data_IF_497429869093
#
_entry.id   IF_497429869093
#
_cell.length_a   1.000
_cell.length_b   1.000
_cell.length_c   1.000
_cell.angle_alpha   90.00
_cell.angle_beta   90.00
_cell.angle_gamma   90.00
#
_symmetry.space_group_name_H-M   'P 1'
#
loop_
_entity.id
_entity.type
_entity.pdbx_description
1 polymer ?
#
# COMPACT_ATOMS: atom_id res chain seq x y z
N UNK A 1 9.52 17.70 -21.21
CA UNK A 1 8.19 18.23 -20.13
C UNK A 1 6.97 18.00 -20.80
N UNK A 2 6.69 18.45 -21.77
CA UNK A 2 4.70 17.88 -22.60
C UNK A 2 4.45 16.78 -22.54
N UNK A 3 5.29 15.97 -23.00
CA UNK A 3 4.91 13.94 -22.91
C UNK A 3 3.62 13.82 -21.82
N UNK A 4 4.44 14.26 -20.47
CA UNK A 4 3.28 13.63 -19.54
C UNK A 4 2.33 14.45 -19.44
N UNK A 5 2.15 15.89 -19.47
CA UNK A 5 0.91 16.47 -19.54
C UNK A 5 -0.25 15.72 -20.66
N UNK A 6 -0.17 14.95 -21.68
CA UNK A 6 -0.88 14.55 -22.32
C UNK A 6 -1.10 13.17 -21.84
N UNK A 7 -0.66 12.52 -21.36
CA UNK A 7 -1.30 11.05 -20.90
C UNK A 7 -2.43 11.22 -20.14
N UNK A 8 -2.59 12.41 -18.68
CA UNK A 8 -2.96 12.65 -17.90
C UNK A 8 -4.34 13.15 -18.09
N UNK A 9 -4.06 13.87 -19.45
CA UNK A 9 -5.10 14.50 -20.03
C UNK A 9 -6.10 13.39 -20.32
N UNK A 10 -5.92 12.23 -20.99
CA UNK A 10 -6.39 11.23 -21.64
C UNK A 10 -6.80 9.94 -20.67
N UNK A 11 -6.39 9.84 -19.65
CA UNK A 11 -6.73 8.87 -18.57
C UNK A 11 -7.95 9.60 -17.75
N UNK A 12 -7.95 10.62 -17.88
CA UNK A 12 -9.33 11.11 -17.06
C UNK A 12 -10.76 10.95 -17.78
N UNK A 13 -10.57 11.31 -18.58
CA UNK A 13 -12.08 11.24 -19.95
C UNK A 13 -12.37 9.87 -20.42
N UNK A 14 -11.16 9.00 -20.14
CA UNK A 14 -10.76 7.85 -20.58
C UNK A 14 -11.83 6.39 -19.47
N UNK A 15 -11.39 7.19 -18.38
CA UNK A 15 -11.86 6.50 -16.57
C UNK A 15 -13.52 7.24 -16.47
N UNK A 16 -13.83 8.66 -17.19
CA UNK A 16 -14.87 8.56 -16.49
C UNK A 16 -16.06 8.00 -18.37
N UNK A 17 -15.48 8.01 -18.90
CA UNK A 17 -16.13 6.91 -20.09
C UNK A 17 -16.61 5.50 -19.63
N UNK A 18 -15.48 5.12 -19.07
CA UNK A 18 -15.68 3.54 -18.32
C UNK A 18 -16.46 3.39 -17.18
N UNK A 19 -16.33 4.69 -16.41
CA UNK A 19 -17.16 4.57 -15.41
C UNK A 19 -19.06 4.73 -15.72
N UNK A 20 -19.07 5.47 -16.65
CA UNK A 20 -20.33 5.98 -17.82
C UNK A 20 -21.02 4.88 -17.82
N UNK A 21 -19.82 4.07 -19.05
CA UNK A 21 -20.81 3.05 -19.51
C UNK A 21 -21.30 1.52 -18.51
N UNK A 22 -20.31 1.70 -17.32
CA UNK A 22 -20.51 0.23 -16.39
C UNK A 22 -22.06 1.35 -15.70
N UNK A 23 -22.20 2.15 -15.16
CA UNK A 23 -23.38 2.52 -14.79
C UNK A 23 -24.31 2.54 -15.52
N UNK A 24 -24.30 3.02 -16.91
CA UNK A 24 -25.42 2.32 -18.29
C UNK A 24 -25.61 1.34 -18.30
N UNK A 25 -24.95 -0.12 -17.77
CA UNK A 25 -24.90 -1.32 -17.92
C UNK A 25 -25.91 -2.06 -16.46
N UNK A 26 -25.07 -1.45 -15.35
CA UNK A 26 -25.56 -1.80 -14.00
C UNK A 26 -26.95 -1.01 -13.75
N UNK A 27 -27.74 0.03 -14.52
CA UNK A 27 -28.89 0.86 -15.10
C UNK A 27 -29.57 -0.68 -15.71
N UNK A 28 -29.41 -0.92 -17.11
CA UNK A 28 -29.86 -1.77 -17.63
C UNK A 28 -30.09 -2.72 -17.15
N UNK A 29 -29.22 -3.60 -16.69
CA UNK A 29 -29.38 -5.07 -16.02
C UNK A 29 -30.51 -4.95 -14.46
N UNK A 30 -30.66 -3.71 -14.16
CA UNK A 30 -31.50 -3.54 -12.75
C UNK A 30 -32.73 -2.85 -13.49
N UNK A 31 -33.00 -2.74 -15.08
CA UNK A 31 -34.32 -2.18 -15.58
C UNK A 31 -34.81 -3.44 -15.64
N UNK A 32 -33.68 -4.25 -16.85
CA UNK A 32 -34.14 -5.83 -17.06
C UNK A 32 -34.89 -6.63 -16.00
N UNK A 33 -34.15 -6.63 -14.90
CA UNK A 33 -34.39 -7.37 -13.62
C UNK A 33 -36.42 -7.10 -13.23
N UNK A 34 -36.44 -5.75 -13.14
CA UNK A 34 -37.51 -4.86 -12.78
C UNK A 34 -38.62 -5.57 -13.71
N UNK A 35 -38.32 -5.34 -15.41
CA UNK A 35 -39.65 -5.66 -16.19
C UNK A 35 -39.48 -7.20 -16.40
N UNK A 36 -38.73 -8.18 -15.75
CA UNK A 36 -39.04 -9.44 -15.77
C UNK A 36 -39.81 -10.18 -14.14
N UNK A 37 -39.74 -9.17 -13.05
CA UNK A 37 -40.30 -9.52 -12.26
C UNK A 37 -41.94 -9.15 -12.79
N UNK A 38 -42.02 -7.42 -13.07
CA UNK A 38 -43.38 -7.30 -13.51
C UNK A 38 -44.30 -8.46 -14.57
N UNK A 39 -43.30 -8.85 -15.44
CA UNK A 39 -43.71 -9.78 -16.56
C UNK A 39 -44.52 -11.39 -15.95
N UNK A 40 -43.66 -11.35 -14.50
CA UNK A 40 -44.11 -13.20 -14.14
C UNK A 40 -45.34 -12.74 -13.04
N UNK A 41 -45.24 -11.40 -12.50
CA UNK A 41 -46.78 -11.01 -11.91
C UNK A 41 -47.97 -10.45 -12.85
N UNK A 42 -47.09 -10.11 -14.02
CA UNK A 42 -48.36 -10.22 -15.31
C UNK A 42 -49.08 -11.57 -15.80
N UNK A 43 -48.24 -12.74 -16.03
CA UNK A 43 -48.21 -14.43 -16.12
C UNK A 43 -48.75 -14.96 -15.05
N UNK A 44 -48.33 -14.38 -13.73
CA UNK A 44 -48.99 -15.14 -12.54
C UNK A 44 -51.14 -14.71 -12.48
N UNK A 45 -50.98 -13.65 -12.82
CA UNK A 45 -52.27 -13.13 -12.74
C UNK A 45 -53.28 -13.79 -13.46
N UNK A 46 -52.65 -13.76 -15.29
CA UNK A 46 -53.21 -14.13 -16.51
C UNK A 46 -53.45 -15.86 -16.57
N UNK A 47 -52.81 -16.59 -15.23
CA UNK A 47 -53.14 -17.81 -15.45
C UNK A 47 -54.28 -18.04 -13.77
N UNK A 48 -54.07 -17.20 -13.23
CA UNK A 48 -55.29 -17.01 -12.63
C UNK A 48 -56.91 -17.17 -13.04
N UNK A 49 -56.73 -15.95 -13.95
CA UNK A 49 -57.71 -15.79 -14.83
C UNK A 49 -58.49 -17.04 -15.36
N UNK A 50 -57.55 -17.59 -16.06
CA UNK A 50 -57.88 -19.32 -16.91
C UNK A 50 -58.52 -19.58 -15.56
N UNK A 51 -57.71 -20.04 -14.35
CA UNK A 51 -58.29 -20.92 -13.77
C UNK A 51 -59.25 -20.61 -13.29
N UNK A 52 -60.10 -19.53 -13.20
CA UNK A 52 -61.04 -19.10 -12.50
C UNK A 52 -62.75 -19.43 -13.53
N UNK A 53 -62.13 -18.92 -15.07
CA UNK A 53 -62.81 -19.46 -16.11
C UNK A 53 -63.28 -21.02 -16.11
N UNK A 54 -62.01 -21.99 -15.94
CA UNK A 54 -62.31 -23.08 -15.76
C UNK A 54 -62.94 -23.72 -15.03
N UNK A 55 -63.09 -23.27 -13.81
CA UNK A 55 -64.03 -23.99 -12.87
C UNK A 55 -65.59 -23.71 -12.98
N UNK A 56 -65.93 -23.02 -14.20
CA UNK A 56 -67.17 -22.43 -14.44
C UNK A 56 -68.13 -23.27 -15.46
N UNK A 57 -67.98 -24.36 -16.03
CA UNK A 57 -68.39 -25.07 -17.12
C UNK A 57 -68.02 -26.46 -16.89
N UNK A 58 -69.16 -27.62 -17.18
CA UNK A 58 -69.22 -29.05 -16.56
C UNK A 58 -68.69 -29.69 -17.41
N UNK A 59 -69.08 -29.50 -18.94
CA UNK A 59 -68.63 -30.66 -20.04
C UNK A 59 -67.63 -30.28 -20.59
N UNK A 60 -67.32 -29.25 -20.84
CA UNK A 60 -66.03 -28.56 -21.46
C UNK A 60 -64.21 -29.05 -20.57
N UNK A 61 -64.62 -29.67 -19.33
CA UNK A 61 -64.11 -29.57 -18.26
C UNK A 61 -62.24 -30.36 -18.64
N UNK A 62 -62.44 -31.32 -19.60
CA UNK A 62 -61.47 -32.14 -19.76
C UNK A 62 -60.59 -31.26 -20.84
N UNK A 63 -61.54 -31.43 -22.08
CA UNK A 63 -61.01 -30.26 -23.08
C UNK A 63 -60.09 -29.24 -22.86
N UNK A 64 -60.38 -28.81 -22.06
CA UNK A 64 -59.98 -27.07 -20.64
C UNK A 64 -58.93 -27.41 -19.74
N UNK A 65 -59.56 -28.48 -19.29
CA UNK A 65 -58.28 -29.03 -18.17
C UNK A 65 -57.02 -29.41 -19.30
N UNK A 66 -56.81 -30.23 -20.25
CA UNK A 66 -55.89 -30.50 -20.70
C UNK A 66 -55.06 -29.13 -21.37
N UNK A 67 -55.63 -28.58 -21.80
CA UNK A 67 -54.97 -26.46 -22.48
C UNK A 67 -54.82 -26.30 -21.54
N UNK A 68 -55.42 -26.26 -20.23
CA UNK A 68 -54.61 -25.35 -19.08
C UNK A 68 -53.57 -26.68 -18.38
N UNK A 69 -53.40 -27.31 -18.56
CA UNK A 69 -52.22 -28.47 -18.06
C UNK A 69 -50.96 -28.28 -19.39
N UNK A 70 -51.43 -28.17 -20.58
CA UNK A 70 -50.25 -27.49 -21.72
C UNK A 70 -49.82 -26.50 -21.24
N UNK A 71 -50.57 -25.25 -20.81
CA UNK A 71 -49.82 -24.31 -20.83
C UNK A 71 -49.39 -24.15 -19.44
N UNK A 72 -49.42 -24.71 -18.56
CA UNK A 72 -48.86 -24.61 -17.24
C UNK A 72 -47.74 -25.26 -17.16
N UNK A 73 -47.16 -26.29 -17.90
CA UNK A 73 -46.17 -27.32 -18.51
C UNK A 73 -45.65 -26.21 -19.01
N UNK A 74 -45.81 -25.64 -20.27
CA UNK A 74 -45.62 -24.14 -21.27
C UNK A 74 -44.87 -23.19 -20.03
N UNK A 75 -45.59 -23.03 -19.24
CA UNK A 75 -44.97 -21.76 -18.20
C UNK A 75 -44.14 -21.87 -17.38
N UNK A 76 -44.23 -23.40 -17.03
CA UNK A 76 -43.21 -23.98 -15.88
C UNK A 76 -41.79 -24.22 -16.43
N UNK A 77 -41.86 -24.65 -17.64
CA UNK A 77 -39.99 -24.53 -18.46
C UNK A 77 -40.14 -22.92 -18.93
N UNK A 78 -41.14 -22.25 -19.25
CA UNK A 78 -40.21 -20.53 -19.57
C UNK A 78 -39.91 -20.04 -17.91
N UNK A 79 -40.58 -20.30 -16.98
CA UNK A 79 -39.86 -19.93 -15.69
C UNK A 79 -38.85 -20.37 -15.27
N UNK A 80 -38.57 -21.57 -15.80
CA UNK A 80 -37.17 -22.16 -15.67
C UNK A 80 -36.36 -21.96 -16.10
N UNK A 81 -36.53 -21.40 -17.49
CA UNK A 81 -35.73 -20.96 -18.48
C UNK A 81 -35.17 -19.42 -17.86
N UNK A 82 -35.63 -18.37 -17.54
CA UNK A 82 -36.08 -17.03 -16.74
C UNK A 82 -34.99 -17.34 -15.31
N UNK A 83 -35.58 -18.53 -14.80
CA UNK A 83 -34.19 -18.46 -13.48
C UNK A 83 -33.32 -18.66 -13.51
N UNK A 84 -33.25 -19.50 -14.79
CA UNK A 84 -31.32 -20.10 -15.59
C UNK A 84 -30.82 -19.16 -15.89
N UNK A 85 -31.32 -17.94 -16.61
CA UNK A 85 -31.01 -16.73 -17.32
C UNK A 85 -30.80 -15.65 -15.93
N UNK A 86 -31.62 -15.41 -15.15
CA UNK A 86 -31.59 -14.63 -13.44
C UNK A 86 -30.23 -15.19 -12.61
N UNK A 87 -29.77 -16.30 -12.79
CA UNK A 87 -28.84 -16.92 -12.14
C UNK A 87 -27.36 -16.70 -13.18
N UNK A 88 -27.40 -16.99 -14.16
CA UNK A 88 -26.72 -16.67 -15.16
C UNK A 88 -25.79 -14.64 -15.18
N UNK A 89 -27.24 -13.70 -15.19
CA UNK A 89 -26.83 -12.95 -15.06
C UNK A 89 -26.31 -12.25 -13.37
N UNK A 90 -26.68 -13.17 -12.24
CA UNK A 90 -26.47 -12.82 -11.13
C UNK A 90 -24.85 -13.40 -11.04
N UNK A 91 -24.43 -14.50 -11.39
CA UNK A 91 -23.33 -14.44 -11.50
C UNK A 91 -22.45 -14.09 -12.44
N UNK A 92 -22.72 -13.56 -14.04
CA UNK A 92 -21.85 -12.08 -14.64
C UNK A 92 -21.52 -10.94 -13.49
N UNK A 93 -22.59 -10.45 -12.70
CA UNK A 93 -22.49 -9.07 -12.14
C UNK A 93 -21.90 -9.22 -11.35
N UNK A 94 -21.60 -10.35 -10.49
CA UNK A 94 -20.89 -10.80 -9.09
C UNK A 94 -19.12 -10.92 -9.93
N UNK A 95 -18.90 -11.27 -11.12
CA UNK A 95 -18.08 -11.19 -12.19
C UNK A 95 -17.29 -9.85 -11.88
N UNK A 96 -18.27 -9.27 -12.63
CA UNK A 96 -18.00 -7.67 -12.60
C UNK A 96 -17.62 -6.62 -11.59
N UNK A 97 -18.57 -6.93 -10.38
CA UNK A 97 -18.49 -5.74 -8.94
C UNK A 97 -16.68 -6.65 -8.75
N UNK A 98 -15.84 -8.16 -8.93
CA UNK A 98 -14.89 -8.24 -8.79
C UNK A 98 -13.47 -7.69 -9.84
N UNK A 99 -14.30 -7.58 -10.75
CA UNK A 99 -13.24 -6.56 -11.87
C UNK A 99 -13.47 -5.51 -10.99
N UNK A 100 -14.49 -4.50 -11.08
CA UNK A 100 -14.12 -3.13 -11.04
C UNK A 100 -13.58 -2.70 -9.18
N UNK A 101 -13.72 -4.12 -8.56
CA UNK A 101 -13.03 -3.52 -7.30
C UNK A 101 -11.13 -4.06 -7.56
N UNK A 102 -10.89 -4.73 -8.51
CA UNK A 102 -9.76 -5.01 -8.96
C UNK A 102 -9.35 -4.03 -9.79
N UNK A 103 -9.71 -3.45 -10.48
CA UNK A 103 -9.46 -2.17 -11.16
C UNK A 103 -9.00 -0.78 -10.76
N UNK A 104 -10.32 -0.17 -9.37
CA UNK A 104 -10.06 0.53 -8.50
C UNK A 104 -8.68 0.42 -7.45
N UNK A 105 -8.32 -0.91 -7.10
CA UNK A 105 -7.42 -1.00 -6.49
C UNK A 105 -6.23 -0.91 -7.71
N UNK A 106 -5.85 -1.20 -8.52
CA UNK A 106 -5.11 -0.70 -9.45
C UNK A 106 -4.89 0.73 -9.88
N UNK A 107 -6.40 0.90 -9.96
CA UNK A 107 -6.19 3.01 -10.25
C UNK A 107 -5.44 3.62 -8.67
N UNK A 108 -6.02 3.66 -7.59
CA UNK A 108 -5.48 3.80 -6.63
C UNK A 108 -4.30 3.64 -6.24
N UNK A 109 -3.86 2.56 -6.26
CA UNK A 109 -1.87 1.96 -6.67
C UNK A 109 -1.33 3.08 -7.43
N UNK A 110 -1.81 3.36 -8.82
CA UNK A 110 -1.28 4.20 -9.98
C UNK A 110 -0.94 5.48 -9.23
N UNK A 111 -2.20 5.85 -8.70
CA UNK A 111 -2.22 7.19 -8.25
C UNK A 111 -1.27 7.58 -7.15
N UNK A 112 -1.35 6.47 -5.92
CA UNK A 112 0.08 6.75 -4.85
C UNK A 112 0.72 6.71 -5.48
N UNK A 113 1.04 5.60 -6.21
CA UNK A 113 2.87 5.62 -7.02
C UNK A 113 3.47 7.18 -7.79
N UNK A 114 2.52 7.51 -8.45
CA UNK A 114 2.39 8.86 -9.47
C UNK A 114 2.70 9.96 -8.17
N UNK A 115 2.06 9.74 -6.79
CA UNK A 115 2.11 11.04 -5.85
C UNK A 115 3.76 10.69 -4.96
N UNK A 116 4.26 9.56 -5.05
CA UNK A 116 5.30 9.25 -4.59
C UNK A 116 6.83 9.63 -5.31
N UNK A 117 7.49 9.85 -4.26
CA UNK A 117 8.66 10.46 -4.91
C UNK A 117 9.50 9.09 -5.69
N UNK A 118 9.74 9.47 -7.34
CA UNK A 118 10.18 8.45 -8.48
C UNK A 118 11.24 7.62 -7.53
N UNK A 119 12.51 9.04 -7.24
CA UNK A 119 13.57 8.45 -7.47
C UNK A 119 13.86 7.19 -5.99
N UNK A 120 13.03 7.85 -5.31
CA UNK A 120 13.18 7.30 -3.59
C UNK A 120 12.54 6.20 -3.92
N UNK A 121 11.38 5.54 -4.81
CA UNK A 121 10.88 4.20 -5.09
C UNK A 121 12.38 3.73 -6.25
N UNK A 122 12.60 4.35 -6.74
CA UNK A 122 13.66 3.55 -7.94
C UNK A 122 14.93 3.00 -7.17
N UNK A 123 15.34 4.03 -5.73
CA UNK A 123 16.12 3.53 -5.22
C UNK A 123 15.85 2.92 -3.53
N UNK A 124 14.64 2.55 -3.57
CA UNK A 124 14.49 1.10 -2.51
C UNK A 124 15.04 0.01 -3.01
N UNK A 125 16.41 0.02 -2.57
CA UNK A 125 16.69 -1.64 -3.01
C UNK A 125 18.30 -1.39 -1.97
N UNK A 126 18.64 -2.21 -1.88
CA UNK A 126 19.52 -2.42 -0.94
C UNK A 126 20.68 -1.69 -0.89
N UNK A 127 21.85 -2.11 -2.09
CA UNK A 127 22.88 -1.28 -2.51
C UNK A 127 22.18 -0.82 -3.57
N UNK A 128 22.32 0.31 -3.74
CA UNK A 128 22.16 1.61 -4.87
C UNK A 128 23.35 2.82 -5.26
N UNK A 129 23.85 2.92 -6.02
CA UNK A 129 24.14 4.18 -6.24
C UNK A 129 23.52 5.20 -5.87
N UNK A 130 23.06 6.17 -5.18
CA UNK A 130 22.51 7.66 -5.36
C UNK A 130 23.46 8.71 -6.20
N UNK A 131 22.99 9.40 -7.06
CA UNK A 131 24.04 10.15 -7.97
C UNK A 131 23.74 11.86 -7.45
N UNK A 132 24.86 12.36 -7.11
CA UNK A 132 25.23 13.51 -6.61
C UNK A 132 24.04 14.82 -6.94
N UNK A 133 22.80 14.55 -7.50
CA UNK A 133 21.98 15.58 -7.60
C UNK A 133 20.84 15.51 -6.87
N UNK A 134 20.67 13.39 -6.84
CA UNK A 134 19.36 13.27 -5.85
C UNK A 134 19.47 14.17 -4.81
N UNK A 135 18.51 14.90 -4.48
CA UNK A 135 17.42 14.92 -3.17
C UNK A 135 15.80 14.76 -2.63
N UNK A 136 16.13 14.01 -2.28
CA UNK A 136 14.51 13.44 -1.53
C UNK A 136 13.47 15.22 -1.85
N UNK A 137 12.81 14.76 -2.89
CA UNK A 137 11.33 15.75 -3.09
C UNK A 137 10.53 16.40 -2.06
N UNK A 138 10.99 15.76 -0.38
CA UNK A 138 10.00 16.00 0.16
C UNK A 138 10.74 15.99 1.71
N UNK A 139 11.05 17.12 1.96
CA UNK A 139 12.07 16.73 3.25
C UNK A 139 11.39 18.24 4.34
N UNK A 140 11.17 17.62 5.46
CA UNK A 140 10.85 18.44 6.86
C UNK A 140 11.88 18.43 7.97
N UNK A 141 12.06 19.44 8.47
CA UNK A 141 12.32 19.29 9.85
C UNK A 141 12.19 18.57 10.91
N UNK A 142 13.00 17.45 11.45
CA UNK A 142 12.53 16.80 12.58
C UNK A 142 12.50 18.34 14.04
N UNK A 143 11.73 17.55 14.86
CA UNK A 143 11.37 18.99 16.00
C UNK A 143 12.57 18.70 16.79
N UNK A 144 12.93 19.67 17.36
CA UNK A 144 14.02 20.12 17.50
C UNK A 144 14.45 19.57 19.47
N UNK A 145 12.99 18.82 19.99
CA UNK A 145 12.86 18.54 21.19
C UNK A 145 13.47 16.95 21.37
N UNK A 146 14.15 16.62 19.92
CA UNK A 146 13.81 15.00 19.78
C UNK A 146 15.80 15.36 19.08
N UNK A 147 16.37 16.30 18.91
CA UNK A 147 17.76 16.20 18.68
C UNK A 147 19.06 15.93 19.53
N UNK A 148 20.02 15.39 19.38
CA UNK A 148 21.08 15.13 20.59
C UNK A 148 21.32 16.63 20.77
N UNK A 149 21.90 16.50 21.71
CA UNK A 149 22.47 18.08 21.84
C UNK A 149 23.48 18.21 21.44
N UNK A 150 23.23 19.83 20.93
CA UNK A 150 24.27 20.54 20.22
C UNK A 150 24.03 20.32 18.65
N UNK A 151 23.19 19.16 18.34
CA UNK A 151 23.02 19.01 16.84
C UNK A 151 22.57 20.26 15.69
N UNK A 152 22.53 20.22 15.14
CA UNK A 152 21.93 20.83 14.09
C UNK A 152 20.59 20.74 13.62
N UNK A 153 19.83 22.04 13.22
CA UNK A 153 18.45 21.20 12.26
C UNK A 153 18.83 19.88 11.36
N UNK A 154 17.79 18.79 11.65
CA UNK A 154 18.01 17.54 11.17
C UNK A 154 16.22 17.38 10.14
N UNK A 155 16.93 16.71 9.06
CA UNK A 155 15.75 16.32 7.99
C UNK A 155 15.32 15.37 7.84
N UNK A 156 13.79 15.08 7.58
CA UNK A 156 13.53 13.71 7.13
C UNK A 156 12.59 13.68 6.59
N UNK A 157 12.58 12.53 5.48
CA UNK A 157 10.85 12.61 4.51
C UNK A 157 9.70 12.65 5.11
N UNK A 158 9.16 14.00 4.17
CA UNK A 158 7.79 13.84 5.10
C UNK A 158 6.70 13.31 5.19
N UNK A 159 6.88 12.29 4.45
CA UNK A 159 5.38 11.11 4.37
C UNK A 159 6.04 10.10 5.73
N UNK A 160 7.18 9.98 6.06
CA UNK A 160 7.77 8.78 6.91
C UNK A 160 8.03 9.78 8.61
N UNK A 161 7.81 11.50 8.60
CA UNK A 161 7.76 11.90 9.69
C UNK A 161 6.70 11.41 10.48
N UNK A 162 5.79 11.12 10.24
CA UNK A 162 4.21 10.86 11.00
C UNK A 162 4.52 9.19 12.05
N UNK A 163 5.40 8.57 10.97
CA UNK A 163 5.60 7.59 11.88
C UNK A 163 6.99 7.48 12.73
N UNK A 164 7.70 8.34 12.50
CA UNK A 164 8.76 8.70 13.24
C UNK A 164 8.44 9.28 14.50
N UNK A 165 7.49 10.14 14.61
CA UNK A 165 6.87 11.15 15.64
C UNK A 165 6.15 10.10 16.27
N UNK A 166 5.45 8.75 16.13
CA UNK A 166 4.47 7.92 16.58
C UNK A 166 5.59 7.27 17.40
N UNK A 167 6.92 6.36 16.79
CA UNK A 167 7.95 6.04 17.13
C UNK A 167 8.31 6.45 18.45
N UNK A 168 8.94 7.77 18.13
CA UNK A 168 9.88 8.59 19.63
C UNK A 168 8.19 8.94 20.63
N UNK A 169 7.00 8.77 20.58
CA UNK A 169 5.97 8.99 21.51
C UNK A 169 5.98 8.04 21.85
N UNK A 170 6.06 6.90 21.48
CA UNK A 170 5.69 5.35 22.02
C UNK A 170 6.94 4.84 22.77
N UNK A 171 8.19 5.24 22.77
CA UNK A 171 9.45 4.94 23.00
C UNK A 171 9.37 6.15 24.51
N UNK A 172 8.84 7.39 24.52
CA UNK A 172 8.71 8.29 25.84
C UNK A 172 7.63 7.89 26.44
N UNK A 173 6.65 7.17 25.99
CA UNK A 173 5.35 6.00 27.21
C UNK A 173 6.13 5.23 27.56
N UNK A 174 7.12 4.23 26.74
CA UNK A 174 7.82 3.38 27.79
C UNK A 174 8.83 4.04 28.85
N UNK A 175 9.01 5.01 29.05
CA UNK A 175 10.30 5.46 29.51
C UNK A 175 11.70 5.23 28.71
N UNK A 176 12.04 5.67 27.65
CA UNK A 176 12.64 5.22 26.85
C UNK A 176 12.90 6.70 26.33
N UNK A 177 14.24 6.97 26.61
CA UNK A 177 14.02 8.68 26.06
C UNK A 177 15.27 8.10 24.97
N UNK A 178 14.75 8.78 23.32
CA UNK A 178 15.34 8.67 22.13
C UNK A 178 15.93 10.15 21.62
N UNK A 179 17.38 10.10 21.44
CA UNK A 179 17.36 11.43 20.24
C UNK A 179 18.01 11.05 19.00
N UNK A 180 17.65 12.07 18.31
CA UNK A 180 18.48 11.69 16.71
C UNK A 180 19.90 12.56 16.70
N UNK A 181 20.73 11.69 16.16
CA UNK A 181 22.22 12.31 15.65
C UNK A 181 22.57 12.67 14.50
N UNK A 182 21.90 11.88 13.36
CA UNK A 182 22.04 12.39 12.10
C UNK A 182 20.96 11.72 11.79
N UNK A 183 19.74 12.09 10.56
CA UNK A 183 18.91 12.18 9.52
C UNK A 183 19.29 12.04 8.08
N UNK A 184 18.67 13.17 7.45
CA UNK A 184 18.88 13.25 6.02
C UNK A 184 20.74 13.84 5.82
N UNK A 185 20.96 13.46 4.60
CA UNK A 185 22.60 13.57 4.52
C UNK A 185 22.72 13.77 2.85
N UNK A 186 23.07 14.98 2.32
CA UNK A 186 23.46 15.27 1.05
C UNK A 186 24.65 14.41 0.48
N UNK A 187 24.57 14.27 -0.51
CA UNK A 187 25.83 13.65 -1.47
C UNK A 187 27.33 14.43 -1.21
N UNK A 188 27.15 15.53 -0.82
CA UNK A 188 28.27 16.60 -0.50
C UNK A 188 28.50 16.25 0.73
N UNK A 189 27.60 16.70 1.23
CA UNK A 189 27.69 16.49 3.25
C UNK A 189 28.25 14.81 3.74
N UNK A 190 28.38 13.88 2.86
CA UNK A 190 28.61 12.55 3.11
C UNK A 190 30.11 12.82 2.51
N UNK A 191 30.53 13.29 1.24
CA UNK A 191 32.01 13.64 0.80
C UNK A 191 32.41 14.04 1.76
N UNK A 192 32.09 15.15 2.17
CA UNK A 192 33.00 15.99 3.56
C UNK A 192 33.20 15.33 4.10
N UNK A 193 32.22 14.44 5.16
CA UNK A 193 32.34 13.46 6.70
C UNK A 193 33.36 12.71 6.43
N UNK A 194 33.23 11.98 5.01
CA UNK A 194 34.32 10.88 4.66
C UNK A 194 35.35 11.34 4.36
N UNK A 195 35.63 12.48 3.54
CA UNK A 195 36.67 13.17 3.39
C UNK A 195 37.54 13.92 5.09
N UNK A 196 36.83 14.29 5.80
CA UNK A 196 37.47 14.21 6.99
C UNK A 196 38.06 13.19 7.82
N UNK A 197 37.01 12.01 8.08
CA UNK A 197 37.56 10.61 8.06
C UNK A 197 38.65 10.14 7.78
N UNK A 198 38.58 10.35 6.05
CA UNK A 198 40.09 10.05 5.44
C UNK A 198 41.18 10.82 6.21
N UNK A 199 41.35 11.95 6.18
CA UNK A 199 42.47 12.59 6.81
C UNK A 199 42.37 12.43 8.14
N UNK A 200 41.31 11.77 9.03
CA UNK A 200 41.82 11.63 10.54
C UNK A 200 42.22 9.58 10.70
N UNK A 201 41.71 9.10 10.22
CA UNK A 201 41.78 7.40 9.99
C UNK A 201 42.32 7.19 8.78
N UNK A 202 42.77 7.61 8.20
CA UNK A 202 43.43 6.76 6.43
C UNK A 202 42.81 6.29 5.65
N UNK A 203 43.17 5.09 5.49
CA UNK A 203 42.08 4.09 4.23
C UNK A 203 41.63 3.12 5.81
N UNK A 204 41.12 3.58 7.01
CA UNK A 204 40.65 2.67 8.17
C UNK A 204 39.25 3.41 8.14
N UNK A 205 39.17 4.65 7.53
CA UNK A 205 37.43 5.27 7.28
C UNK A 205 36.84 4.33 6.08
N UNK A 206 37.35 3.66 5.73
CA UNK A 206 36.60 2.70 4.46
C UNK A 206 35.83 1.88 5.41
N UNK A 207 36.30 1.38 6.53
CA UNK A 207 35.80 0.13 7.59
C UNK A 207 34.09 0.91 8.53
N UNK A 208 34.44 2.07 8.26
CA UNK A 208 32.52 2.72 9.08
C UNK A 208 32.40 4.12 8.31
N UNK A 209 32.53 4.60 7.52
CA UNK A 209 31.62 5.29 6.70
C UNK A 209 31.67 4.90 5.39
N UNK A 210 30.38 4.75 4.47
CA UNK A 210 30.10 4.86 3.02
C UNK A 210 30.51 5.66 2.65
N UNK A 211 31.40 5.66 1.52
CA UNK A 211 31.41 6.71 0.21
C UNK A 211 29.84 7.12 -0.46
N UNK A 212 30.12 8.55 -0.71
CA UNK A 212 29.04 9.72 -1.27
C UNK A 212 28.39 9.01 -2.47
N UNK A 213 27.05 8.66 -2.38
CA UNK A 213 26.11 8.33 -3.03
C UNK A 213 25.27 6.52 -2.99
N UNK A 214 26.17 6.02 -1.87
CA UNK A 214 25.93 4.70 -0.77
C UNK A 214 25.44 4.74 0.33
N UNK A 215 25.27 6.06 0.85
CA UNK A 215 24.44 6.25 2.25
C UNK A 215 23.29 6.10 2.53
N UNK A 216 22.44 5.25 3.27
CA UNK A 216 21.33 4.96 3.02
C UNK A 216 20.90 6.98 3.58
N UNK A 217 21.35 7.40 4.23
CA UNK A 217 20.83 9.05 4.61
C UNK A 217 19.96 9.79 4.09
N UNK A 218 21.15 9.22 2.52
CA UNK A 218 21.14 10.18 1.04
C UNK A 218 19.24 10.07 0.83
N UNK A 219 19.23 8.89 1.39
CA UNK A 219 17.18 8.98 0.75
C UNK A 219 16.19 9.50 1.89
N UNK A 220 16.95 10.02 2.70
CA UNK A 220 15.92 11.06 3.91
C UNK A 220 15.41 10.38 4.84
N UNK A 221 14.93 8.50 4.89
CA UNK A 221 14.32 7.74 5.42
C UNK A 221 15.08 6.91 6.43
N UNK A 222 16.58 7.36 6.75
CA UNK A 222 17.38 6.90 7.78
C UNK A 222 17.11 7.81 9.24
N UNK A 223 18.53 7.16 10.20
CA UNK A 223 18.26 8.34 11.30
C UNK A 223 19.33 7.35 12.13
N UNK A 224 20.34 7.71 12.34
CA UNK A 224 20.85 7.37 13.82
C UNK A 224 20.82 7.85 14.90
N UNK A 225 19.89 6.97 16.18
CA UNK A 225 19.62 7.40 17.39
C UNK A 225 20.67 7.27 18.25
N UNK A 226 20.20 8.30 19.19
CA UNK A 226 21.34 8.24 21.28
C UNK A 226 20.20 8.43 22.23
N UNK A 227 20.84 8.09 23.14
CA UNK A 227 20.28 8.45 24.27
C UNK A 227 21.21 10.06 24.99
N UNK A 228 19.94 10.36 25.58
CA UNK A 228 20.45 11.74 26.39
C UNK A 228 21.86 11.06 27.02
N UNK A 229 21.75 10.04 27.49
CA UNK A 229 22.97 9.69 28.19
C UNK A 229 24.18 9.84 28.10
N UNK A 230 23.80 9.42 26.73
CA UNK A 230 25.07 9.22 25.70
C UNK A 230 25.63 10.05 25.37
N UNK A 231 24.91 11.88 25.56
CA UNK A 231 25.81 12.99 24.88
C UNK A 231 25.19 13.26 23.82
N UNK A 232 24.98 12.64 22.82
CA UNK A 232 24.69 12.20 21.26
C UNK A 232 25.82 11.15 20.66
N UNK A 233 26.56 10.67 21.42
CA UNK A 233 27.53 9.35 21.14
C UNK A 233 27.06 8.31 20.67
N UNK A 234 27.41 8.15 19.34
CA UNK A 234 27.18 6.70 18.99
C UNK A 234 27.46 5.60 19.25
N UNK A 235 28.53 5.67 19.94
CA UNK A 235 29.38 4.83 21.09
C UNK A 235 28.71 3.83 22.20
N UNK A 236 28.48 2.40 22.23
CA UNK A 236 27.60 1.90 23.31
C UNK A 236 26.07 1.90 23.31
N UNK A 237 25.53 2.93 21.80
CA UNK A 237 23.94 2.54 22.06
C UNK A 237 23.90 1.64 21.91
N UNK A 238 24.44 0.38 21.49
CA UNK A 238 24.01 -0.87 21.25
C UNK A 238 23.69 -1.78 22.54
N UNK A 239 24.46 -1.63 23.61
CA UNK A 239 23.98 -1.91 25.04
C UNK A 239 22.81 -1.18 26.15
N UNK A 240 22.38 -0.23 25.47
CA UNK A 240 21.26 0.73 26.13
C UNK A 240 19.97 -0.49 25.87
N UNK A 241 19.29 0.76 27.01
CA UNK A 241 17.91 -0.02 26.58
C UNK A 241 16.80 0.59 26.14
N UNK A 242 17.57 1.53 25.28
CA UNK A 242 16.70 2.12 23.87
C UNK A 242 16.76 1.15 22.73
N UNK A 243 18.26 1.09 22.51
CA UNK A 243 18.44 -0.21 21.50
C UNK A 243 18.00 -1.68 21.60
N UNK A 244 17.76 -2.07 22.54
CA UNK A 244 16.32 -3.22 22.87
C UNK A 244 15.32 -3.09 22.90
N UNK A 245 14.69 -1.53 23.00
CA UNK A 245 13.66 -1.54 23.03
C UNK A 245 13.17 -1.45 21.58
N UNK A 246 14.01 -0.62 20.61
CA UNK A 246 13.97 -0.51 18.97
C UNK A 246 13.87 -2.24 18.29
N UNK A 247 14.52 -2.44 18.96
CA UNK A 247 14.82 -4.28 18.26
C UNK A 247 13.20 -4.68 18.35
N UNK A 248 12.86 -4.58 19.47
CA UNK A 248 10.86 -5.08 19.69
C UNK A 248 10.02 -4.68 19.49
N UNK A 249 10.22 -3.15 19.07
CA UNK A 249 9.24 -2.26 18.56
C UNK A 249 9.27 -1.32 17.79
N UNK A 250 10.11 -0.79 16.78
CA UNK A 250 10.48 -0.46 16.10
C UNK A 250 9.80 -0.50 14.93
N UNK A 251 9.68 -1.93 14.51
CA UNK A 251 8.77 -3.16 13.44
C UNK A 251 7.58 -2.12 13.52
N UNK A 252 6.87 -1.88 13.97
CA UNK A 252 5.78 -1.24 14.40
C UNK A 252 4.75 0.04 13.74
N UNK A 253 6.16 0.58 13.62
CA UNK A 253 6.14 2.31 12.99
C UNK A 253 6.93 2.22 11.98
N UNK A 254 7.15 1.23 11.08
CA UNK A 254 8.03 0.92 9.60
C UNK A 254 9.32 0.88 9.94
N UNK A 255 9.96 1.10 10.91
CA UNK A 255 11.49 0.82 11.26
C UNK A 255 12.21 -0.31 11.30
N UNK A 256 13.40 -0.44 10.32
CA UNK A 256 13.95 -1.50 10.94
C UNK A 256 15.64 -1.42 11.09
N UNK A 257 16.63 -2.13 11.94
CA UNK A 257 17.40 -2.01 11.62
C UNK A 257 18.84 -2.51 10.38
N UNK A 258 19.32 -1.68 10.02
CA UNK A 258 19.23 -1.69 8.45
C UNK A 258 20.49 -2.03 8.72
N UNK A 259 21.67 -1.73 9.09
CA UNK A 259 22.92 -2.44 9.47
C UNK A 259 23.19 -3.47 10.22
N UNK A 260 22.84 -4.79 10.29
CA UNK A 260 23.18 -5.86 11.45
C UNK A 260 24.45 -6.20 11.71
N UNK A 261 24.13 -6.89 12.95
CA UNK A 261 25.45 -7.80 12.96
C UNK A 261 25.61 -8.93 12.11
N UNK A 262 26.46 -8.84 11.08
CA UNK A 262 27.05 -10.00 10.05
C UNK A 262 26.38 -9.37 8.44
N UNK A 263 25.84 -8.32 8.28
CA UNK A 263 25.79 -7.98 6.91
C UNK A 263 26.75 -8.05 5.88
N UNK A 264 26.11 -8.14 5.16
CA UNK A 264 27.11 -8.35 3.88
C UNK A 264 27.93 -7.06 3.14
N UNK A 265 27.02 -5.90 3.25
CA UNK A 265 27.39 -4.86 2.81
C UNK A 265 28.18 -3.38 3.49
N UNK A 266 27.39 -3.85 4.94
CA UNK A 266 28.05 -2.45 5.68
C UNK A 266 27.97 -3.01 7.14
N UNK A 267 29.20 -2.19 7.96
CA UNK A 267 29.32 -2.91 9.35
C UNK A 267 27.89 -2.45 9.89
N UNK A 268 28.13 -3.28 10.69
CA UNK A 268 27.28 -3.44 12.21
C UNK A 268 26.94 -1.88 12.98
N UNK A 269 25.67 -1.26 12.61
CA UNK A 269 25.20 0.00 13.73
C UNK A 269 24.32 0.18 14.31
N UNK A 270 24.41 -0.77 15.39
CA UNK A 270 23.17 -0.70 16.43
C UNK A 270 22.28 0.46 16.41
N UNK A 271 22.89 1.73 16.25
CA UNK A 271 22.57 3.05 16.01
C UNK A 271 21.55 3.43 14.32
N UNK A 272 21.55 2.75 13.50
CA UNK A 272 21.10 3.01 12.11
C UNK A 272 20.04 2.52 11.58
N UNK A 273 18.53 3.09 11.99
CA UNK A 273 17.53 2.47 11.69
C UNK A 273 16.75 2.97 10.49
N UNK A 274 16.56 2.75 9.61
CA UNK A 274 15.72 2.95 8.54
C UNK A 274 14.15 2.90 8.78
N UNK A 275 13.42 3.34 7.96
CA UNK A 275 12.10 3.56 7.23
C UNK A 275 12.01 2.52 6.15
N UNK A 276 11.15 2.07 6.41
CA UNK A 276 10.87 0.84 5.21
C UNK A 276 9.04 0.35 5.10
N UNK A 277 8.91 0.95 5.73
CA UNK A 277 7.09 1.16 6.12
C UNK A 277 6.81 0.05 6.87
N UNK A 278 5.64 -0.14 7.33
CA UNK A 278 5.13 -1.02 8.51
C UNK A 278 4.52 -2.28 8.36
N UNK A 279 4.18 -2.33 7.06
CA UNK A 279 4.33 -3.96 5.98
C UNK A 279 5.41 -4.65 6.34
N UNK A 280 6.32 -4.20 5.59
CA UNK A 280 7.57 -4.55 5.77
C UNK A 280 8.66 -4.50 6.58
N UNK A 281 8.82 -3.77 7.70
CA UNK A 281 9.30 -4.22 8.64
C UNK A 281 8.46 -4.84 9.67
N UNK A 282 7.35 -5.29 9.69
CA UNK A 282 6.82 -5.95 10.57
C UNK A 282 6.85 -7.04 10.15
N UNK A 283 7.28 -7.72 8.85
CA UNK A 283 7.45 -8.82 8.14
C UNK A 283 8.82 -9.59 8.34
N UNK A 284 9.96 -8.56 8.27
CA UNK A 284 10.97 -8.42 8.53
C UNK A 284 11.66 -8.91 10.03
N UNK A 285 10.29 -8.37 11.02
CA UNK A 285 10.43 -8.79 12.53
C UNK A 285 10.02 -10.13 12.40
N UNK A 286 8.71 -10.89 11.88
CA UNK A 286 8.01 -12.19 12.08
C UNK A 286 9.13 -13.06 11.05
N UNK A 287 9.99 -12.61 10.48
CA UNK A 287 10.72 -13.83 9.42
C UNK A 287 11.96 -14.16 10.33
N UNK A 288 12.35 -13.14 11.17
CA UNK A 288 13.49 -13.17 11.69
C UNK A 288 14.21 -12.40 10.94
N UNK A 289 14.63 -11.86 10.03
CA UNK A 289 15.13 -11.51 8.77
C UNK A 289 15.69 -9.87 8.47
N UNK A 290 16.57 -9.71 8.16
CA UNK A 290 16.92 -7.96 7.89
C UNK A 290 16.97 -7.69 6.18
N UNK A 291 16.62 -6.66 6.11
CA UNK A 291 16.13 -5.90 5.32
C UNK A 291 17.72 -6.32 3.86
N UNK A 292 18.77 -6.65 4.20
CA UNK A 292 19.71 -7.31 2.98
C UNK A 292 19.70 -8.74 3.48
N UNK A 293 18.96 -9.56 3.83
CA UNK A 293 18.50 -10.79 3.89
C UNK A 293 17.66 -11.19 2.15
N UNK A 294 16.82 -10.24 2.18
CA UNK A 294 15.50 -10.41 1.39
C UNK A 294 16.17 -10.37 -0.21
N UNK A 295 15.13 -11.56 -1.15
CA UNK A 295 15.53 -11.09 -2.42
C UNK A 295 14.51 -9.54 -2.95
N UNK A 296 15.64 -8.66 -3.51
CA UNK A 296 14.95 -7.36 -3.99
C UNK A 296 13.53 -7.53 -4.66
N UNK A 297 13.17 -8.71 -5.56
CA UNK A 297 11.56 -8.37 -6.20
C UNK A 297 10.42 -8.64 -4.81
N UNK A 298 10.78 -9.44 -3.50
CA UNK A 298 10.13 -9.18 -2.18
C UNK A 298 10.20 -8.00 -1.98
N UNK A 299 10.77 -7.32 -1.78
CA UNK A 299 11.19 -5.94 -1.66
C UNK A 299 10.26 -4.72 -2.38
N UNK A 300 10.52 -5.02 -3.54
CA UNK A 300 9.68 -4.77 -4.40
C UNK A 300 7.75 -4.57 -4.63
N UNK A 301 7.77 -5.27 -3.85
CA UNK A 301 6.14 -5.76 -3.58
C UNK A 301 5.10 -4.69 -2.26
N UNK A 302 6.63 -4.12 -1.89
CA UNK A 302 6.05 -3.23 -0.73
C UNK A 302 5.89 -2.00 -1.19
N UNK A 303 6.75 -1.30 -1.90
CA UNK A 303 7.20 0.00 -2.53
C UNK A 303 5.82 0.59 -2.66
N UNK A 304 5.01 0.06 -3.10
CA UNK A 304 3.51 0.67 -3.09
C UNK A 304 2.80 0.83 -1.94
N UNK A 305 3.22 0.33 -0.72
CA UNK A 305 2.54 0.90 0.48
C UNK A 305 3.36 1.34 1.28
N UNK A 306 4.85 1.55 0.85
CA UNK A 306 6.31 2.35 1.86
C UNK A 306 5.31 3.24 3.03
N UNK A 307 4.59 3.94 2.78
CA UNK A 307 3.96 5.45 3.42
C UNK A 307 2.38 5.20 3.96
N UNK A 308 2.11 3.30 3.92
CA UNK A 308 0.27 3.17 4.27
C UNK A 308 0.82 3.47 5.63
#
# INVERSE_FOLDING_TARGET
MESKKSAHRLLVPALAGLSGVLLSLLCGLGYYSYTQHERVLMLLQERNYFLLEVASSTDQRVAEAESASSSIAALTLERNDLIAKLEQEEAKNDAFERQIKKISGTVGRLDKLSKTDEELLQKYSKVYFLNENYIPSKLKVIDSDYLAPGRKEQYFHTDALPFLDDLLAAAKRDDIELTVVSAYRSFETQADLKGAYLQSYGSGANTFSADQGYSEHQLGTTLDFSTPDLGGSLGGFGDTKAYAWLKENAHKYGFTLSYPEGNAYYVYEPWHWRFVGEDLASDLKRDEAHFYDWDQRKIDEYLIKIFD
#
